data_IF_160102231898
#
_entry.id   IF_160102231898
#
_cell.length_a   1.000
_cell.length_b   1.000
_cell.length_c   1.000
_cell.angle_alpha   90.00
_cell.angle_beta   90.00
_cell.angle_gamma   90.00
#
_symmetry.space_group_name_H-M   'P 1'
#
loop_
_entity.id
_entity.type
_entity.pdbx_description
1 polymer ?
#
# COMPACT_ATOMS: atom_id res chain seq x y z
N UNK A 1 -66.82 -40.94 -22.24
CA UNK A 1 -66.31 -40.62 -21.04
C UNK A 1 -65.11 -41.38 -20.95
N UNK A 2 -63.54 -40.14 -21.02
CA UNK A 2 -62.58 -40.91 -20.94
C UNK A 2 -62.13 -41.06 -19.49
N UNK A 3 -61.94 -41.82 -18.88
CA UNK A 3 -61.61 -41.96 -16.89
C UNK A 3 -60.16 -41.46 -17.37
N UNK A 4 -60.16 -40.39 -16.77
CA UNK A 4 -58.57 -40.24 -16.07
C UNK A 4 -57.89 -41.27 -14.91
N UNK A 5 -56.97 -42.21 -15.91
CA UNK A 5 -56.35 -43.05 -14.79
C UNK A 5 -55.30 -42.40 -14.00
N UNK A 6 -55.95 -42.61 -12.61
CA UNK A 6 -55.78 -42.34 -11.14
C UNK A 6 -53.69 -42.61 -11.68
N UNK A 7 -53.43 -43.55 -11.75
CA UNK A 7 -52.05 -44.38 -11.93
C UNK A 7 -50.95 -42.88 -13.05
N UNK A 8 -51.74 -42.45 -13.70
CA UNK A 8 -50.98 -41.72 -15.00
C UNK A 8 -50.95 -40.22 -14.03
N UNK A 9 -51.63 -39.62 -13.13
CA UNK A 9 -51.67 -38.64 -12.42
C UNK A 9 -50.49 -38.75 -11.37
N UNK A 10 -50.16 -39.99 -10.93
CA UNK A 10 -49.42 -40.56 -9.38
C UNK A 10 -48.42 -40.25 -10.23
N UNK A 11 -47.80 -40.82 -11.49
CA UNK A 11 -46.73 -40.61 -12.63
C UNK A 11 -45.91 -39.31 -13.13
N UNK A 12 -46.63 -38.70 -13.54
CA UNK A 12 -46.72 -37.57 -13.69
C UNK A 12 -46.26 -36.70 -12.15
N UNK A 13 -47.08 -36.36 -11.31
CA UNK A 13 -47.10 -35.95 -9.85
C UNK A 13 -45.27 -36.28 -9.38
N UNK A 14 -45.26 -37.24 -9.14
CA UNK A 14 -43.77 -38.25 -8.75
C UNK A 14 -42.89 -37.30 -9.97
N UNK A 15 -43.15 -37.46 -11.09
CA UNK A 15 -41.94 -37.05 -11.90
C UNK A 15 -41.82 -35.41 -12.16
N UNK A 16 -42.44 -34.69 -11.50
CA UNK A 16 -42.56 -33.67 -11.48
C UNK A 16 -41.84 -33.08 -9.89
N UNK A 17 -41.91 -33.71 -8.48
CA UNK A 17 -41.76 -33.81 -7.39
C UNK A 17 -40.19 -33.88 -7.77
N UNK A 18 -39.67 -35.47 -8.33
CA UNK A 18 -38.01 -35.78 -8.68
C UNK A 18 -37.34 -34.79 -9.45
N UNK A 19 -38.14 -33.74 -10.52
CA UNK A 19 -36.99 -32.63 -10.84
C UNK A 19 -36.96 -31.63 -9.88
N UNK A 20 -38.68 -31.00 -9.13
CA UNK A 20 -38.41 -30.43 -8.37
C UNK A 20 -37.06 -29.86 -7.13
N UNK A 21 -37.22 -31.55 -6.54
CA UNK A 21 -36.06 -31.86 -5.43
C UNK A 21 -35.16 -31.85 -6.23
N UNK A 22 -34.39 -32.78 -7.65
CA UNK A 22 -32.99 -32.37 -8.45
C UNK A 22 -32.64 -31.35 -8.29
N UNK A 23 -32.98 -29.57 -9.11
CA UNK A 23 -33.25 -28.70 -9.12
C UNK A 23 -32.55 -27.78 -7.80
N UNK A 24 -33.80 -28.17 -6.84
CA UNK A 24 -33.66 -27.60 -5.59
C UNK A 24 -32.17 -27.98 -5.17
N UNK A 25 -31.89 -28.71 -5.28
CA UNK A 25 -30.58 -29.47 -4.70
C UNK A 25 -29.22 -28.81 -5.26
N UNK A 26 -30.15 -28.51 -6.73
CA UNK A 26 -28.59 -27.92 -7.72
C UNK A 26 -28.76 -26.87 -7.29
N UNK A 27 -29.76 -25.85 -7.07
CA UNK A 27 -30.03 -24.39 -6.73
C UNK A 27 -28.77 -24.36 -5.09
N UNK A 28 -29.49 -25.32 -4.19
CA UNK A 28 -28.77 -25.27 -2.93
C UNK A 28 -27.20 -25.80 -3.05
N UNK A 29 -27.00 -26.57 -3.78
CA UNK A 29 -25.59 -26.64 -4.14
C UNK A 29 -24.38 -25.04 -4.44
N UNK A 30 -24.84 -24.35 -5.20
CA UNK A 30 -24.75 -23.43 -5.90
C UNK A 30 -24.67 -21.99 -5.00
N UNK A 31 -25.87 -22.24 -4.22
CA UNK A 31 -25.76 -20.78 -3.12
C UNK A 31 -24.82 -20.95 -2.00
N UNK A 32 -24.38 -22.19 -1.75
CA UNK A 32 -23.39 -22.36 -0.61
C UNK A 32 -21.82 -22.42 -1.31
N UNK A 33 -21.88 -22.64 -2.65
CA UNK A 33 -20.78 -23.24 -3.29
C UNK A 33 -20.32 -21.30 -3.23
N UNK A 34 -21.45 -20.43 -3.84
CA UNK A 34 -21.13 -19.54 -3.81
C UNK A 34 -20.88 -18.26 -2.50
N UNK A 35 -21.92 -18.98 -1.73
CA UNK A 35 -21.56 -18.37 -0.50
C UNK A 35 -19.59 -18.46 0.14
N UNK A 36 -19.37 -19.70 0.13
CA UNK A 36 -18.18 -20.49 0.71
C UNK A 36 -16.84 -19.38 -0.38
N UNK A 37 -17.21 -19.42 -1.44
CA UNK A 37 -16.17 -18.75 -2.74
C UNK A 37 -15.87 -17.45 -2.29
N UNK A 38 -17.37 -16.58 -2.23
CA UNK A 38 -17.75 -15.60 -1.46
C UNK A 38 -16.75 -14.79 -0.44
N UNK A 39 -17.02 -15.19 0.89
CA UNK A 39 -16.32 -15.42 1.97
C UNK A 39 -14.44 -15.04 1.54
N UNK A 40 -14.40 -16.45 1.00
CA UNK A 40 -12.81 -16.64 1.11
C UNK A 40 -11.79 -15.18 0.02
N UNK A 41 -12.46 -14.53 -1.13
CA UNK A 41 -12.35 -13.56 -1.95
C UNK A 41 -12.77 -12.50 -1.15
N UNK A 42 -13.82 -12.42 -0.18
CA UNK A 42 -14.01 -11.10 0.70
C UNK A 42 -12.58 -10.70 1.57
N UNK A 43 -12.35 -11.83 2.19
CA UNK A 43 -11.09 -11.84 3.58
C UNK A 43 -9.60 -11.81 2.09
N UNK A 44 -9.80 -11.70 1.03
CA UNK A 44 -8.28 -11.43 -0.06
C UNK A 44 -8.52 -10.02 -0.44
N UNK A 45 -9.89 -10.17 -0.94
CA UNK A 45 -9.62 -8.31 -1.51
C UNK A 45 -9.43 -7.31 -0.26
N UNK A 46 -9.92 -7.31 0.78
CA UNK A 46 -9.50 -6.32 2.36
C UNK A 46 -8.19 -6.55 2.05
N UNK A 47 -7.48 -7.74 2.26
CA UNK A 47 -5.85 -7.97 2.16
C UNK A 47 -5.39 -6.88 0.88
N UNK A 48 -5.75 -7.21 -0.05
CA UNK A 48 -5.14 -6.80 -1.05
C UNK A 48 -5.10 -4.83 -1.11
N UNK A 49 -6.49 -4.13 -0.57
CA UNK A 49 -6.85 -2.86 -0.24
C UNK A 49 -6.85 -2.57 0.78
N UNK A 50 -5.83 -3.17 1.98
CA UNK A 50 -5.45 -3.17 3.18
C UNK A 50 -3.91 -2.40 2.82
N UNK A 51 -2.99 -3.88 2.04
CA UNK A 51 -1.77 -3.54 1.63
C UNK A 51 -1.75 -2.77 0.59
N UNK A 52 -2.53 -2.05 -0.56
CA UNK A 52 -2.58 -1.13 -1.31
C UNK A 52 -2.60 0.59 -0.54
N UNK A 53 -3.40 0.32 0.22
CA UNK A 53 -3.43 1.71 1.12
C UNK A 53 -2.48 2.24 1.90
N UNK A 54 -1.45 1.22 2.60
CA UNK A 54 0.06 1.23 3.31
C UNK A 54 0.72 1.49 2.11
N UNK A 55 0.97 1.34 0.44
CA UNK A 55 1.79 1.29 -0.57
C UNK A 55 1.49 2.76 -0.94
N UNK A 56 0.27 3.16 -1.10
CA UNK A 56 -0.28 4.53 -1.27
C UNK A 56 0.47 5.46 -0.44
N UNK A 57 0.07 5.21 1.48
CA UNK A 57 1.02 6.30 1.83
C UNK A 57 2.38 6.33 1.63
N UNK A 58 3.40 4.92 1.67
CA UNK A 58 4.63 5.37 1.19
C UNK A 58 4.78 5.92 0.09
N UNK A 59 4.14 5.48 -0.73
CA UNK A 59 4.28 6.45 -2.10
C UNK A 59 4.12 8.25 -2.24
N UNK A 60 3.12 8.35 -0.85
CA UNK A 60 2.97 9.50 -0.73
C UNK A 60 4.10 10.06 -0.16
N UNK A 61 4.49 9.55 0.99
CA UNK A 61 5.62 10.05 1.61
C UNK A 61 6.91 10.39 0.74
N UNK A 62 6.82 9.36 0.05
CA UNK A 62 8.37 9.26 -0.68
C UNK A 62 8.12 10.45 -2.51
N UNK A 63 6.81 10.93 -3.13
CA UNK A 63 6.59 11.21 -4.02
C UNK A 63 6.22 12.72 -3.58
N UNK A 64 5.37 13.35 -2.34
CA UNK A 64 5.14 14.62 -1.65
C UNK A 64 6.67 15.35 -1.19
N UNK A 65 8.12 15.04 -1.58
CA UNK A 65 8.87 15.44 -1.19
C UNK A 65 9.80 15.80 -2.70
N UNK A 66 9.32 16.67 -3.77
CA UNK A 66 9.40 16.74 -5.28
C UNK A 66 10.72 17.97 -5.20
N UNK A 67 11.15 18.53 -4.58
CA UNK A 67 12.41 19.75 -4.31
C UNK A 67 13.24 19.00 -4.00
N UNK A 68 13.54 17.83 -4.65
CA UNK A 68 15.31 17.50 -5.00
C UNK A 68 16.27 17.76 -3.48
N UNK A 69 15.76 18.03 -2.82
CA UNK A 69 16.79 17.99 -1.62
C UNK A 69 16.77 16.87 -0.24
N UNK A 70 17.02 15.57 -0.40
CA UNK A 70 17.05 14.82 0.98
C UNK A 70 18.53 14.93 1.09
N UNK A 71 19.41 15.47 1.20
CA UNK A 71 20.35 15.87 2.45
C UNK A 71 19.83 16.34 3.49
N UNK A 72 19.36 15.26 3.98
CA UNK A 72 19.46 15.39 5.79
C UNK A 72 20.90 16.17 5.59
N UNK A 73 21.34 17.00 6.48
CA UNK A 73 22.51 17.43 6.80
C UNK A 73 22.87 16.80 8.03
N UNK A 74 24.09 15.47 8.17
CA UNK A 74 24.60 14.78 8.72
C UNK A 74 24.77 15.42 10.81
N UNK A 75 24.71 17.03 10.39
CA UNK A 75 25.71 18.08 10.55
C UNK A 75 24.87 18.47 12.40
N UNK A 76 23.56 18.09 12.55
CA UNK A 76 23.00 18.94 13.92
C UNK A 76 23.19 18.07 14.90
N UNK A 77 24.54 17.09 15.44
CA UNK A 77 24.86 16.53 16.64
C UNK A 77 26.23 16.95 16.93
N UNK A 78 27.26 17.45 15.83
CA UNK A 78 28.22 17.49 16.09
C UNK A 78 28.77 18.66 16.77
N UNK A 79 28.01 20.19 16.62
CA UNK A 79 28.20 21.20 17.13
C UNK A 79 28.17 21.79 18.42
N UNK A 80 27.27 20.92 19.07
CA UNK A 80 26.52 21.21 20.43
C UNK A 80 27.39 20.24 21.41
N UNK A 81 28.59 19.36 20.61
CA UNK A 81 29.12 18.48 21.86
C UNK A 81 30.97 19.02 21.39
N UNK A 82 30.79 20.01 20.48
CA UNK A 82 32.43 20.75 20.32
C UNK A 82 32.80 22.23 21.08
N UNK A 83 31.93 22.83 21.41
CA UNK A 83 32.01 23.92 22.48
C UNK A 83 32.59 23.88 23.59
N UNK A 84 33.61 24.29 23.42
CA UNK A 84 34.29 23.98 24.92
C UNK A 84 33.51 25.43 25.79
N UNK A 85 33.08 25.58 26.89
CA UNK A 85 32.70 26.52 28.06
C UNK A 85 33.39 27.77 27.84
N UNK A 86 34.01 28.40 26.74
CA UNK A 86 34.40 29.54 26.97
C UNK A 86 33.50 30.72 26.84
N UNK A 87 33.82 31.43 28.20
CA UNK A 87 33.27 32.76 28.73
C UNK A 87 33.26 33.92 27.54
N UNK A 88 31.89 34.92 27.85
CA UNK A 88 32.35 35.81 27.34
C UNK A 88 31.13 35.90 25.91
N UNK A 89 30.46 37.07 26.18
CA UNK A 89 29.90 37.77 25.30
C UNK A 89 29.20 37.44 23.72
N UNK A 90 27.87 37.85 23.73
CA UNK A 90 27.27 38.72 22.64
C UNK A 90 27.05 37.39 21.47
N UNK A 91 26.04 37.31 20.81
CA UNK A 91 24.62 36.65 19.76
C UNK A 91 23.75 34.89 20.11
N UNK A 92 23.24 35.06 21.27
CA UNK A 92 22.66 33.95 21.14
C UNK A 92 20.99 34.63 20.66
N UNK A 93 21.00 34.74 19.56
CA UNK A 93 19.59 34.78 18.55
C UNK A 93 19.83 33.32 18.27
N UNK A 94 19.64 32.24 18.76
CA UNK A 94 19.35 31.01 18.31
C UNK A 94 17.69 31.00 17.59
N UNK A 95 17.51 31.94 16.88
CA UNK A 95 16.22 31.77 16.78
C UNK A 95 15.66 30.59 16.12
N UNK A 96 13.98 30.26 16.69
CA UNK A 96 13.21 29.48 16.60
C UNK A 96 13.10 29.05 15.32
N UNK A 97 13.63 29.46 14.30
CA UNK A 97 13.48 28.91 12.70
C UNK A 97 14.53 27.72 12.91
N UNK A 98 15.84 27.72 13.33
CA UNK A 98 17.06 27.05 13.30
C UNK A 98 16.32 25.75 14.41
N UNK A 99 15.48 25.65 14.91
CA UNK A 99 14.94 24.45 15.58
C UNK A 99 13.87 23.95 14.94
N UNK A 100 13.14 25.06 14.52
CA UNK A 100 12.18 24.46 13.91
C UNK A 100 12.51 23.82 12.48
N UNK A 101 13.90 23.94 11.98
CA UNK A 101 14.30 23.48 11.18
C UNK A 101 14.97 22.18 10.90
N UNK A 102 15.09 22.21 12.17
CA UNK A 102 16.30 20.94 12.58
C UNK A 102 14.88 19.81 12.87
N UNK A 103 13.76 20.18 13.76
CA UNK A 103 12.57 19.45 13.73
C UNK A 103 11.80 18.84 12.05
N UNK A 104 11.71 19.76 11.86
CA UNK A 104 11.25 19.42 10.11
C UNK A 104 11.94 18.61 9.28
N UNK A 105 13.32 18.37 9.17
CA UNK A 105 14.30 17.31 8.82
C UNK A 105 14.19 15.85 9.48
N UNK A 106 14.09 16.38 10.74
CA UNK A 106 13.62 14.92 11.65
C UNK A 106 12.45 13.92 11.42
N UNK A 107 11.66 14.95 11.43
CA UNK A 107 10.28 14.62 10.63
C UNK A 107 10.17 13.45 9.41
N UNK A 108 10.99 14.79 8.61
CA UNK A 108 10.79 13.68 7.30
C UNK A 108 11.48 12.68 7.51
N UNK A 109 12.86 12.66 7.99
CA UNK A 109 13.56 11.49 8.06
C UNK A 109 12.60 10.29 8.44
N UNK A 110 12.23 10.50 9.83
CA UNK A 110 11.37 9.49 10.65
C UNK A 110 10.44 8.57 9.55
N UNK A 111 9.37 9.82 9.05
CA UNK A 111 8.69 9.33 8.05
C UNK A 111 8.83 8.51 6.65
N UNK A 112 10.07 9.06 6.15
CA UNK A 112 11.01 8.02 5.03
C UNK A 112 11.17 6.44 5.54
N UNK A 113 11.96 6.82 7.12
CA UNK A 113 12.16 5.55 7.35
C UNK A 113 11.16 4.53 7.85
N UNK A 114 10.02 5.12 7.78
CA UNK A 114 8.78 4.19 8.29
C UNK A 114 8.09 3.53 7.02
N UNK A 115 8.23 4.57 5.71
CA UNK A 115 7.76 4.26 4.71
C UNK A 115 8.76 2.94 3.59
N UNK A 116 9.95 3.04 3.94
CA UNK A 116 11.17 2.18 3.21
C UNK A 116 10.59 1.02 4.61
N UNK A 117 10.18 0.70 5.67
CA UNK A 117 9.78 -0.18 6.29
C UNK A 117 8.80 -1.11 6.03
N UNK A 118 7.62 -0.43 5.75
CA UNK A 118 6.28 -0.53 5.15
C UNK A 118 6.67 -1.22 3.86
N UNK A 119 7.40 -0.40 2.75
CA UNK A 119 7.44 -1.04 1.58
C UNK A 119 8.27 -2.55 1.87
N UNK A 120 9.53 -2.58 2.72
CA UNK A 120 10.60 -3.71 2.64
C UNK A 120 9.11 -4.98 3.13
N UNK A 121 8.36 -4.74 4.04
CA UNK A 121 7.32 -5.54 4.57
C UNK A 121 6.02 -6.08 3.73
N UNK A 122 5.27 -5.09 2.55
CA UNK A 122 4.64 -4.94 2.49
C UNK A 122 4.42 -5.06 0.72
N UNK A 123 5.90 -4.72 0.04
CA UNK A 123 6.09 -4.36 -1.56
C UNK A 123 6.41 -5.43 -1.83
N UNK A 124 6.37 -5.60 -3.45
CA UNK A 124 6.79 -7.05 -4.88
C UNK A 124 8.48 -7.00 -4.29
N UNK A 125 8.98 -7.80 -4.75
CA UNK A 125 10.45 -7.88 -4.79
C UNK A 125 11.38 -6.60 -5.28
N UNK A 126 10.85 -6.20 -6.36
CA UNK A 126 11.47 -4.98 -7.06
C UNK A 126 11.11 -3.92 -6.23
N UNK A 127 10.47 -3.74 -5.45
CA UNK A 127 9.79 -2.51 -4.59
C UNK A 127 11.19 -2.92 -3.41
N UNK A 128 10.98 -4.11 -2.81
CA UNK A 128 11.43 -4.24 -1.24
C UNK A 128 13.14 -4.30 -2.00
N UNK A 129 13.67 -4.91 -3.35
CA UNK A 129 15.31 -4.31 -3.24
C UNK A 129 15.65 -3.14 -3.76
N UNK A 130 14.96 -2.14 -4.14
CA UNK A 130 14.79 -0.52 -4.47
C UNK A 130 14.70 -0.48 -2.89
N UNK A 131 13.58 -0.74 -1.78
CA UNK A 131 13.87 -0.02 -0.61
C UNK A 131 14.88 -0.40 0.03
N UNK A 132 15.17 -1.00 0.14
CA UNK A 132 16.70 -1.92 0.64
C UNK A 132 17.82 -1.00 0.44
N UNK A 133 18.07 -1.15 -0.63
CA UNK A 133 18.84 -0.03 -1.10
C UNK A 133 18.98 1.33 -0.48
N UNK A 134 17.97 1.92 -0.93
CA UNK A 134 17.69 3.28 0.01
C UNK A 134 17.54 3.43 1.17
N UNK A 135 17.05 2.15 2.19
CA UNK A 135 17.39 2.39 3.98
C UNK A 135 18.96 2.53 3.78
N UNK A 136 20.25 1.49 3.01
CA UNK A 136 21.26 1.21 3.85
C UNK A 136 21.70 2.24 3.29
N UNK A 137 21.39 4.03 1.97
CA UNK A 137 21.77 4.81 1.97
C UNK A 137 21.78 5.74 3.18
N UNK A 138 20.30 5.44 3.34
CA UNK A 138 19.55 6.51 4.60
C UNK A 138 20.40 6.14 5.96
N UNK A 139 20.84 5.27 5.93
CA UNK A 139 21.24 5.17 7.56
C UNK A 139 23.20 5.21 7.29
N UNK A 140 23.47 5.29 6.21
CA UNK A 140 24.78 5.62 5.32
C UNK A 140 24.96 7.38 5.72
N UNK A 141 24.19 8.25 5.87
CA UNK A 141 23.73 9.23 5.55
C UNK A 141 24.24 9.85 4.52
N UNK A 142 23.75 9.19 3.44
CA UNK A 142 24.18 9.56 2.07
C UNK A 142 22.73 9.81 1.56
N UNK A 143 22.93 10.46 0.12
CA UNK A 143 21.85 11.27 -0.62
C UNK A 143 21.04 9.91 -1.05
N UNK A 144 19.12 9.80 -0.59
CA UNK A 144 19.08 8.62 -1.22
C UNK A 144 18.31 9.45 -2.31
N UNK A 145 18.12 8.07 -3.31
CA UNK A 145 17.92 8.15 -4.81
C UNK A 145 17.16 7.09 -4.74
N UNK A 146 15.19 7.90 -5.02
CA UNK A 146 14.58 6.99 -4.80
C UNK A 146 13.71 7.19 -5.81
N UNK A 147 14.06 7.84 -7.22
CA UNK A 147 13.47 8.00 -7.93
C UNK A 147 12.70 6.48 -8.99
N UNK A 148 13.50 5.57 -8.74
CA UNK A 148 13.27 4.09 -9.42
C UNK A 148 12.36 3.71 -8.90
N UNK A 149 12.09 3.60 -7.23
CA UNK A 149 11.07 3.40 -6.34
C UNK A 149 9.88 3.95 -6.13
N UNK A 150 9.95 5.24 -6.69
CA UNK A 150 8.57 5.72 -6.90
C UNK A 150 7.80 5.43 -7.86
N UNK A 151 8.66 5.34 -9.22
CA UNK A 151 8.20 4.62 -10.05
C UNK A 151 7.72 3.53 -10.65
N UNK A 152 8.42 2.39 -9.38
CA UNK A 152 7.36 1.18 -9.19
C UNK A 152 6.48 1.15 -8.44
N UNK A 153 6.62 1.91 -7.40
CA UNK A 153 5.37 2.03 -6.31
C UNK A 153 4.00 2.80 -7.57
N UNK A 154 4.52 3.75 -8.18
CA UNK A 154 3.37 4.59 -9.39
C UNK A 154 2.76 3.31 -9.98
N UNK A 155 3.40 2.50 -10.21
CA UNK A 155 3.25 1.60 -11.58
C UNK A 155 2.05 0.53 -11.28
N UNK A 156 2.79 -0.09 -10.27
CA UNK A 156 1.91 -0.96 -9.05
C UNK A 156 0.74 -0.62 -8.77
N UNK A 157 0.95 0.58 -7.91
CA UNK A 157 -0.62 1.60 -7.82
C UNK A 157 -1.75 1.73 -8.64
N UNK A 158 -1.34 1.98 -10.03
CA UNK A 158 -1.67 1.92 -11.11
C UNK A 158 -2.50 0.48 -11.75
N UNK A 159 -1.74 -0.21 -11.72
CA UNK A 159 -2.00 -1.80 -12.13
C UNK A 159 -2.72 -2.10 -11.32
N UNK A 160 -2.92 -2.17 -9.61
CA UNK A 160 -3.76 -2.66 -8.75
C UNK A 160 -5.47 -2.13 -9.00
N UNK A 161 -5.22 -0.59 -9.30
CA UNK A 161 -6.36 0.02 -9.53
C UNK A 161 -7.11 0.39 -10.64
N UNK A 162 -6.79 -0.71 -11.89
CA UNK A 162 -6.50 -0.66 -13.18
C UNK A 162 -6.77 0.18 -13.78
N UNK A 163 -6.02 1.28 -13.54
CA UNK A 163 -6.07 2.38 -14.12
C UNK A 163 -5.02 2.41 -15.69
N UNK A 164 -5.53 2.79 -16.83
CA UNK A 164 -5.09 2.46 -17.50
C UNK A 164 -3.51 3.22 -18.10
N UNK A 165 -2.98 2.77 -18.94
CA UNK A 165 -1.37 3.81 -19.38
C UNK A 165 -1.66 5.12 -19.11
N UNK A 166 -0.67 5.77 -18.77
CA UNK A 166 -0.70 7.21 -18.96
C UNK A 166 -0.14 7.80 -19.71
N UNK A 167 -1.14 8.06 -20.61
CA UNK A 167 -0.89 8.83 -22.20
C UNK A 167 -0.12 10.11 -22.18
N UNK A 168 1.37 10.32 -21.75
CA UNK A 168 1.85 11.95 -21.64
C UNK A 168 3.15 11.56 -20.52
N UNK A 169 4.07 12.78 -20.96
CA UNK A 169 4.95 12.70 -20.31
C UNK A 169 4.89 13.44 -18.70
N UNK A 170 4.53 12.30 -17.47
CA UNK A 170 4.68 12.65 -16.36
C UNK A 170 6.18 13.16 -16.18
N UNK A 171 6.56 14.76 -15.14
CA UNK A 171 7.67 15.02 -15.23
C UNK A 171 8.32 14.09 -14.11
N UNK A 172 9.32 14.12 -14.54
CA UNK A 172 10.45 12.92 -13.93
C UNK A 172 10.06 13.47 -12.05
N UNK A 173 9.86 12.25 -11.91
CA UNK A 173 10.02 12.39 -10.25
C UNK A 173 10.96 12.40 -9.10
N UNK A 174 12.05 13.15 -9.02
CA UNK A 174 13.36 12.69 -9.16
C UNK A 174 14.24 13.73 -8.47
#
# INVERSE_FOLDING_TARGET
>A
MQRFDLSSWQAILTSVIGLALFALIGVGIRLVAMFTIQQRRERQNRQINERLKVLIAAYKVLGGSFTGNLAVDPTHLGELRRRPPTAGAEALDLSEAAVAGSDRGRRIRDAVEAALSDIILLGTDEQVRLASTAAAELVAGRPVHVAELVVSLRNFVREALDLGAITGVVPAQG
#
